data_IF_600262807372
#
_entry.id   IF_600262807372
#
_cell.length_a   1.000
_cell.length_b   1.000
_cell.length_c   1.000
_cell.angle_alpha   90.00
_cell.angle_beta   90.00
_cell.angle_gamma   90.00
#
_symmetry.space_group_name_H-M   'P 1'
#
loop_
_entity.id
_entity.type
_entity.pdbx_description
1 polymer ?
#
# COMPACT_ATOMS: atom_id res chain seq x y z
N UNK A 1 -33.13 -23.66 20.29
CA UNK A 1 -31.52 -24.06 20.65
C UNK A 1 -31.29 -24.28 19.39
N UNK A 2 -30.35 -23.10 18.56
CA UNK A 2 -30.15 -23.55 17.09
C UNK A 2 -28.82 -23.91 17.97
N UNK A 3 -28.61 -25.10 17.09
CA UNK A 3 -27.24 -26.11 17.24
C UNK A 3 -26.02 -25.13 15.99
N UNK A 4 -24.82 -24.45 17.14
CA UNK A 4 -23.99 -24.22 16.35
C UNK A 4 -23.26 -25.14 15.74
N UNK A 5 -23.19 -25.08 14.38
CA UNK A 5 -22.26 -26.15 13.45
C UNK A 5 -20.95 -26.33 13.68
N UNK A 6 -19.83 -27.07 13.66
CA UNK A 6 -19.07 -28.08 13.85
C UNK A 6 -17.90 -26.08 13.17
N UNK A 7 -17.38 -25.92 14.10
CA UNK A 7 -16.30 -24.84 13.95
C UNK A 7 -15.37 -25.31 12.36
N UNK A 8 -15.28 -24.24 11.62
CA UNK A 8 -14.55 -24.65 10.11
C UNK A 8 -13.30 -25.03 10.23
N UNK A 9 -12.51 -26.35 9.74
CA UNK A 9 -11.38 -27.08 10.39
C UNK A 9 -10.36 -25.60 9.77
N UNK A 10 -9.17 -25.91 10.43
CA UNK A 10 -7.89 -24.77 10.57
C UNK A 10 -7.71 -24.92 8.69
N UNK A 11 -7.55 -23.89 8.56
CA UNK A 11 -7.39 -23.85 6.80
C UNK A 11 -5.58 -24.04 6.94
N UNK A 12 -5.11 -25.19 5.65
CA UNK A 12 -3.60 -25.28 5.75
C UNK A 12 -2.86 -24.68 5.53
N UNK A 13 -1.50 -24.75 5.05
CA UNK A 13 -0.36 -24.20 4.69
C UNK A 13 -0.46 -23.79 2.86
N UNK A 14 -1.04 -24.78 2.55
CA UNK A 14 -1.17 -25.22 1.13
C UNK A 14 -3.42 -25.06 0.82
N UNK A 15 -3.46 -24.80 1.72
CA UNK A 15 -5.25 -24.16 1.59
C UNK A 15 -5.30 -22.68 1.58
N UNK A 16 -3.75 -21.84 2.35
CA UNK A 16 -3.58 -20.50 2.15
C UNK A 16 -3.28 -19.93 0.69
N UNK A 17 -2.28 -21.09 0.99
CA UNK A 17 -1.43 -20.70 -1.08
C UNK A 17 -2.55 -20.84 -1.76
N UNK A 18 -3.62 -22.04 -1.96
CA UNK A 18 -4.35 -21.92 -2.59
C UNK A 18 -5.65 -20.22 -3.19
N UNK A 19 -6.02 -20.62 -1.53
CA UNK A 19 -6.80 -19.22 -1.51
C UNK A 19 -6.24 -17.71 -2.22
N UNK A 20 -4.79 -17.61 -1.46
CA UNK A 20 -3.86 -16.55 -2.30
C UNK A 20 -4.24 -16.68 -3.92
N UNK A 21 -3.82 -17.65 -4.10
CA UNK A 21 -3.82 -18.03 -6.15
C UNK A 21 -5.34 -17.27 -6.57
N UNK A 22 -5.94 -18.04 -6.05
CA UNK A 22 -7.80 -17.87 -6.48
C UNK A 22 -8.35 -16.16 -6.28
N UNK A 23 -7.79 -15.91 -4.96
CA UNK A 23 -7.73 -14.36 -4.90
C UNK A 23 -7.39 -13.25 -5.87
N UNK A 24 -5.76 -13.46 -5.89
CA UNK A 24 -4.84 -12.09 -6.46
C UNK A 24 -4.90 -12.97 -8.09
N UNK A 25 -5.06 -14.01 -8.38
CA UNK A 25 -4.94 -14.55 -9.69
C UNK A 25 -6.67 -14.29 -10.74
N UNK A 26 -7.35 -15.12 -10.06
CA UNK A 26 -8.72 -15.63 -10.43
C UNK A 26 -9.46 -14.80 -11.45
N UNK A 27 -10.30 -14.99 -11.72
CA UNK A 27 -10.92 -16.41 -12.25
C UNK A 27 -9.53 -16.93 -12.93
N UNK A 28 -9.39 -18.16 -12.18
CA UNK A 28 -7.75 -19.29 -13.03
C UNK A 28 -8.36 -20.59 -13.02
N UNK A 29 -7.79 -21.45 -13.80
CA UNK A 29 -8.15 -22.70 -13.65
C UNK A 29 -7.50 -23.85 -12.75
N UNK A 30 -7.99 -25.19 -12.43
CA UNK A 30 -7.45 -25.67 -11.59
C UNK A 30 -6.15 -26.86 -12.09
N UNK A 31 -6.12 -26.51 -13.52
CA UNK A 31 -4.93 -27.12 -14.32
C UNK A 31 -3.49 -26.08 -14.13
N UNK A 32 -4.25 -24.89 -14.35
CA UNK A 32 -2.84 -23.49 -13.85
C UNK A 32 -2.79 -23.67 -12.30
N UNK A 33 -3.48 -23.81 -11.27
CA UNK A 33 -3.26 -23.93 -10.14
C UNK A 33 -2.88 -25.07 -9.77
N UNK A 34 -2.61 -26.63 -10.20
CA UNK A 34 -2.11 -27.48 -9.94
C UNK A 34 -0.28 -27.42 -10.46
N UNK A 35 -0.46 -26.63 -11.83
CA UNK A 35 1.11 -25.95 -12.19
C UNK A 35 1.44 -24.90 -10.90
N UNK A 36 1.01 -24.06 -10.52
CA UNK A 36 1.83 -22.97 -9.83
C UNK A 36 1.98 -23.69 -8.27
N UNK A 37 1.08 -24.07 -8.08
CA UNK A 37 1.37 -24.44 -6.33
C UNK A 37 1.83 -25.91 -6.52
N UNK A 38 2.07 -26.74 -7.73
CA UNK A 38 2.95 -27.80 -7.41
C UNK A 38 1.92 -28.69 -6.73
N UNK A 39 0.74 -28.45 -6.93
CA UNK A 39 -0.09 -29.75 -6.21
C UNK A 39 -0.91 -30.65 -7.47
N UNK A 40 -0.98 -31.99 -6.52
CA UNK A 40 -1.92 -33.49 -7.77
C UNK A 40 -3.59 -32.51 -7.85
N UNK A 41 -3.82 -32.82 -9.04
CA UNK A 41 -5.35 -32.89 -9.05
C UNK A 41 -6.47 -33.23 -8.10
N UNK A 42 -5.69 -34.04 -7.47
CA UNK A 42 -6.64 -34.67 -6.12
C UNK A 42 -6.67 -33.91 -4.93
N UNK A 43 -5.01 -33.47 -4.46
CA UNK A 43 -4.96 -32.20 -3.15
C UNK A 43 -5.65 -31.50 -3.52
N UNK A 44 -5.79 -30.58 -4.60
CA UNK A 44 -6.69 -29.41 -5.20
C UNK A 44 -8.13 -29.05 -5.19
N UNK A 45 -8.17 -30.07 -5.82
CA UNK A 45 -9.86 -31.08 -5.42
C UNK A 45 -10.25 -30.65 -3.86
N UNK A 46 -9.61 -31.52 -3.20
CA UNK A 46 -10.47 -31.56 -1.83
C UNK A 46 -10.02 -30.05 -0.77
N UNK A 47 -8.76 -29.51 -1.23
CA UNK A 47 -8.64 -27.88 -0.81
C UNK A 47 -9.49 -26.88 -1.17
N UNK A 48 -10.14 -27.05 -2.60
CA UNK A 48 -10.67 -26.27 -3.21
C UNK A 48 -12.15 -26.35 -2.41
N UNK A 49 -12.94 -27.49 -2.07
CA UNK A 49 -14.25 -27.86 -1.91
C UNK A 49 -14.22 -27.12 -0.58
N UNK A 50 -13.33 -27.32 0.68
CA UNK A 50 -13.48 -26.38 1.60
C UNK A 50 -13.83 -25.04 1.51
N UNK A 51 -13.70 -23.91 0.65
CA UNK A 51 -13.31 -22.81 -0.03
C UNK A 51 -14.70 -22.61 -0.28
N UNK A 52 -14.75 -23.92 -1.55
CA UNK A 52 -16.33 -23.60 -2.35
C UNK A 52 -17.39 -23.94 -1.23
N UNK A 53 -17.43 -24.96 -0.26
CA UNK A 53 -18.38 -25.28 0.59
C UNK A 53 -18.94 -23.68 1.43
N UNK A 54 -17.49 -23.11 1.69
CA UNK A 54 -17.89 -22.01 2.87
C UNK A 54 -18.39 -20.53 1.80
N UNK A 55 -18.19 -20.85 0.34
CA UNK A 55 -18.74 -19.49 -0.17
C UNK A 55 -17.76 -18.97 -0.24
N UNK A 56 -16.82 -18.87 0.12
CA UNK A 56 -15.67 -17.87 -0.08
C UNK A 56 -15.06 -17.70 -2.14
N UNK A 57 -15.11 -19.03 -2.44
CA UNK A 57 -14.66 -19.43 -3.68
C UNK A 57 -16.14 -19.93 -4.24
N UNK A 58 -16.29 -19.57 -6.02
CA UNK A 58 -17.27 -20.10 -6.53
C UNK A 58 -16.52 -20.51 -7.96
N UNK A 59 -17.41 -21.48 -8.69
CA UNK A 59 -16.88 -21.56 -10.09
C UNK A 59 -17.16 -20.86 -11.05
N UNK A 60 -16.72 -20.37 -11.96
CA UNK A 60 -16.94 -19.46 -12.93
C UNK A 60 -17.72 -20.03 -13.91
N UNK A 61 -18.10 -19.65 -14.70
CA UNK A 61 -18.82 -20.41 -16.20
C UNK A 61 -17.61 -21.03 -17.17
N UNK A 62 -18.29 -21.76 -17.34
CA UNK A 62 -17.24 -22.85 -18.35
C UNK A 62 -16.74 -22.06 -19.78
N UNK A 63 -15.07 -22.17 -19.61
CA UNK A 63 -14.52 -21.44 -20.43
C UNK A 63 -13.89 -22.66 -21.35
N UNK A 64 -13.83 -22.67 -22.77
CA UNK A 64 -13.55 -23.03 -23.53
C UNK A 64 -12.19 -22.53 -24.04
N UNK A 65 -11.22 -22.77 -24.13
CA UNK A 65 -9.43 -22.70 -24.36
C UNK A 65 -9.13 -22.32 -25.90
N UNK A 66 -10.27 -23.17 -26.93
CA UNK A 66 -9.73 -23.54 -28.04
C UNK A 66 -8.91 -24.89 -28.20
N UNK A 67 -8.62 -25.18 -27.66
CA UNK A 67 -7.89 -26.73 -27.93
C UNK A 67 -8.59 -28.43 -27.32
N UNK A 68 -8.24 -28.97 -27.73
CA UNK A 68 -9.24 -30.10 -28.30
C UNK A 68 -9.34 -30.69 -26.46
N UNK A 69 -10.29 -30.22 -25.82
CA UNK A 69 -9.91 -30.34 -24.15
C UNK A 69 -11.67 -30.31 -24.32
N UNK A 70 -11.94 -31.19 -22.67
CA UNK A 70 -13.30 -30.53 -22.08
C UNK A 70 -13.29 -28.91 -21.31
N UNK A 71 -14.81 -28.58 -21.32
CA UNK A 71 -14.56 -27.01 -20.95
C UNK A 71 -14.28 -27.10 -19.33
N UNK A 72 -13.59 -25.89 -18.92
CA UNK A 72 -12.88 -26.03 -17.59
C UNK A 72 -14.01 -25.13 -16.99
N UNK A 73 -14.39 -25.24 -15.59
CA UNK A 73 -14.82 -23.88 -14.75
C UNK A 73 -14.04 -23.63 -13.85
N UNK A 74 -13.33 -22.50 -14.19
CA UNK A 74 -12.49 -21.77 -13.62
C UNK A 74 -12.87 -21.40 -12.18
N UNK A 75 -11.76 -21.38 -11.38
CA UNK A 75 -12.26 -21.02 -9.68
C UNK A 75 -11.82 -19.60 -9.54
N UNK A 76 -13.22 -18.77 -8.99
CA UNK A 76 -12.59 -17.27 -8.85
C UNK A 76 -13.38 -17.01 -6.88
N UNK A 77 -12.77 -16.43 -6.49
CA UNK A 77 -13.50 -15.72 -5.51
C UNK A 77 -14.70 -14.87 -5.43
N UNK A 78 -15.85 -15.04 -4.45
CA UNK A 78 -17.39 -14.41 -4.94
C UNK A 78 -16.87 -13.09 -3.70
N UNK A 79 -16.24 -11.68 -4.75
CA UNK A 79 -16.20 -10.58 -4.05
C UNK A 79 -16.59 -10.38 -2.75
N UNK A 80 -18.24 -10.20 -2.80
CA UNK A 80 -18.82 -9.96 -2.09
C UNK A 80 -18.89 -10.89 -0.29
N UNK A 81 -18.57 -11.80 -0.36
CA UNK A 81 -18.54 -12.96 0.50
C UNK A 81 -17.96 -12.58 1.89
N UNK A 82 -17.57 -11.40 1.81
CA UNK A 82 -16.81 -11.05 3.12
C UNK A 82 -16.36 -9.27 2.74
N UNK A 83 -16.64 -8.44 3.56
CA UNK A 83 -16.32 -6.62 4.03
C UNK A 83 -14.87 -6.56 4.46
N UNK A 84 -14.50 -5.39 4.24
CA UNK A 84 -13.59 -5.29 5.28
C UNK A 84 -13.16 -3.68 5.09
N UNK A 85 -13.08 -3.04 6.24
CA UNK A 85 -12.77 -1.57 6.41
C UNK A 85 -11.36 -1.36 6.41
N UNK A 86 -10.76 -0.63 5.98
CA UNK A 86 -9.58 0.44 5.61
C UNK A 86 -9.22 1.66 6.16
N UNK A 87 -8.45 1.48 7.34
CA UNK A 87 -8.19 3.10 7.86
C UNK A 87 -6.78 3.38 7.71
N UNK A 88 -6.44 4.69 7.50
CA UNK A 88 -5.04 5.46 7.22
C UNK A 88 -5.39 6.15 8.55
N UNK A 89 -4.47 6.31 9.29
CA UNK A 89 -4.04 7.44 10.46
C UNK A 89 -2.91 8.64 10.06
N UNK A 90 -3.60 9.60 9.82
CA UNK A 90 -2.65 10.76 9.57
C UNK A 90 -2.26 11.66 11.56
N UNK A 91 -1.93 12.60 11.46
CA UNK A 91 -1.72 13.26 12.56
C UNK A 91 -3.19 14.13 12.82
N UNK A 92 -3.94 14.14 11.92
CA UNK A 92 -5.13 15.11 12.03
C UNK A 92 -6.35 14.11 11.93
N UNK A 93 -6.34 13.40 10.76
CA UNK A 93 -7.10 12.36 10.17
C UNK A 93 -7.50 10.63 10.65
N UNK A 94 -8.77 10.15 10.14
CA UNK A 94 -8.75 8.90 10.20
C UNK A 94 -9.85 8.82 9.18
N UNK A 95 -8.82 7.98 7.77
CA UNK A 95 -9.34 8.19 6.50
C UNK A 95 -9.73 7.00 6.18
N UNK A 96 -11.14 6.41 6.05
CA UNK A 96 -11.61 4.90 5.88
C UNK A 96 -12.31 5.03 4.61
N UNK A 97 -11.96 3.69 4.08
CA UNK A 97 -12.84 2.80 3.11
C UNK A 97 -13.29 1.69 3.22
N UNK A 98 -14.51 1.33 3.17
CA UNK A 98 -15.10 0.26 3.08
C UNK A 98 -15.13 -0.97 1.30
N UNK A 99 -14.22 -1.75 1.01
CA UNK A 99 -13.96 -2.94 0.62
C UNK A 99 -14.43 -4.06 0.32
N UNK A 100 -14.39 -4.90 -1.03
CA UNK A 100 -14.79 -6.16 -1.07
C UNK A 100 -13.61 -7.50 -0.72
N UNK A 101 -13.65 -8.20 -0.97
CA UNK A 101 -12.51 -9.23 -0.95
C UNK A 101 -11.18 -8.88 -1.67
N UNK A 102 -11.51 -8.12 -3.12
CA UNK A 102 -10.03 -7.74 -4.12
C UNK A 102 -10.03 -6.50 -3.45
N UNK A 103 -10.21 -6.14 -2.38
CA UNK A 103 -9.79 -4.38 -2.12
C UNK A 103 -10.37 -3.45 -3.15
N UNK A 104 -11.39 -3.93 -3.42
CA UNK A 104 -12.10 -2.87 -4.74
C UNK A 104 -13.06 -2.02 -3.60
N UNK A 105 -12.57 -0.42 -3.25
CA UNK A 105 -13.53 0.44 -2.43
C UNK A 105 -15.12 0.17 -2.81
N UNK A 106 -16.38 0.05 -1.87
CA UNK A 106 -16.75 0.10 -1.96
C UNK A 106 -17.78 1.23 -1.27
N UNK A 107 -16.96 2.08 -0.61
CA UNK A 107 -17.19 3.38 -0.22
C UNK A 107 -16.32 3.96 0.97
N UNK A 108 -16.31 5.19 1.44
CA UNK A 108 -15.47 5.97 2.17
C UNK A 108 -16.04 6.89 2.95
N UNK A 109 -15.06 7.29 4.23
CA UNK A 109 -15.83 7.94 5.13
C UNK A 109 -14.83 8.79 5.40
N UNK A 110 -14.39 9.90 6.17
CA UNK A 110 -13.48 10.25 7.24
C UNK A 110 -13.47 11.13 8.00
N UNK A 111 -13.07 11.10 9.24
CA UNK A 111 -13.08 12.05 10.46
C UNK A 111 -11.71 12.46 11.17
N UNK A 112 -12.29 14.26 11.65
CA UNK A 112 -10.88 14.28 11.89
C UNK A 112 -10.79 14.08 13.31
N UNK A 113 -9.44 13.88 13.82
CA UNK A 113 -8.79 13.43 15.09
C UNK A 113 -8.84 14.79 16.03
N UNK A 114 -9.72 15.01 17.42
CA UNK A 114 -9.98 16.06 18.00
C UNK A 114 -8.11 15.97 18.60
N UNK A 115 -7.66 15.35 18.93
CA UNK A 115 -5.94 15.50 19.74
C UNK A 115 -6.08 13.77 19.11
N UNK A 116 -4.33 13.43 19.22
CA UNK A 116 -3.49 12.21 19.00
C UNK A 116 -3.55 11.50 19.98
N UNK A 117 -4.38 11.69 21.17
CA UNK A 117 -4.92 10.56 22.36
C UNK A 117 -5.30 9.38 21.95
N UNK A 118 -4.81 8.18 22.19
CA UNK A 118 -5.79 6.64 21.61
C UNK A 118 -6.99 6.68 22.06
N UNK A 119 -7.35 7.85 22.90
CA UNK A 119 -9.17 7.79 22.87
C UNK A 119 -9.65 8.52 21.73
N UNK A 120 -9.21 10.06 21.33
CA UNK A 120 -9.50 10.77 20.37
C UNK A 120 -9.40 9.97 19.00
N UNK A 121 -8.59 9.31 19.39
CA UNK A 121 -8.28 8.01 17.50
C UNK A 121 -9.51 7.17 18.00
N UNK A 122 -8.96 6.40 18.64
CA UNK A 122 -10.74 5.40 18.66
C UNK A 122 -11.70 6.04 18.55
N UNK A 123 -12.08 7.13 18.90
CA UNK A 123 -13.28 7.73 18.49
C UNK A 123 -13.47 8.36 17.06
N UNK A 124 -12.37 8.75 16.29
CA UNK A 124 -12.50 9.12 14.90
C UNK A 124 -12.57 7.53 14.27
N UNK A 125 -11.64 6.49 14.32
CA UNK A 125 -11.90 5.46 13.91
C UNK A 125 -13.25 4.85 14.49
N UNK A 126 -13.79 5.09 15.47
CA UNK A 126 -15.41 4.09 15.51
C UNK A 126 -16.29 5.47 14.17
N UNK A 127 -16.14 6.78 14.52
CA UNK A 127 -17.13 7.31 14.00
C UNK A 127 -16.85 7.19 12.50
N UNK A 128 -15.44 6.92 11.72
CA UNK A 128 -15.35 6.32 10.24
C UNK A 128 -15.92 4.85 9.96
N UNK A 129 -16.43 3.75 10.78
CA UNK A 129 -16.35 2.88 10.84
C UNK A 129 -17.84 2.70 10.78
N UNK A 130 -18.94 3.55 11.83
CA UNK A 130 -19.88 3.71 11.85
C UNK A 130 -20.19 4.18 10.81
N UNK A 131 -19.70 5.15 10.19
CA UNK A 131 -20.13 6.00 8.73
C UNK A 131 -20.21 5.21 7.59
N UNK A 132 -19.65 4.03 7.62
CA UNK A 132 -19.52 2.93 6.56
C UNK A 132 -20.50 1.49 6.72
N UNK A 133 -21.14 1.56 7.58
CA UNK A 133 -22.05 0.99 8.09
C UNK A 133 -22.09 0.21 9.70
N UNK A 134 -21.13 0.43 10.34
CA UNK A 134 -21.44 0.32 11.48
C UNK A 134 -20.52 -1.44 11.57
N UNK A 135 -19.31 -1.61 12.71
CA UNK A 135 -18.45 -2.92 13.12
C UNK A 135 -19.36 -4.42 12.80
N UNK A 136 -20.44 -4.54 12.38
CA UNK A 136 -21.79 -5.85 12.00
C UNK A 136 -21.09 -6.07 10.85
N UNK A 137 -21.57 -4.74 9.30
CA UNK A 137 -20.89 -5.04 8.14
C UNK A 137 -19.09 -5.83 7.73
N UNK A 138 -18.73 -5.46 8.49
CA UNK A 138 -17.41 -5.97 8.11
C UNK A 138 -17.20 -7.12 8.99
N UNK A 139 -15.73 -8.14 8.38
CA UNK A 139 -15.32 -9.29 8.40
C UNK A 139 -14.03 -8.90 9.73
N UNK A 140 -13.81 -7.63 8.86
CA UNK A 140 -12.13 -7.11 9.69
C UNK A 140 -11.85 -5.58 9.43
N UNK A 141 -11.03 -5.01 10.50
CA UNK A 141 -10.23 -3.83 10.09
C UNK A 141 -9.26 -3.93 10.37
N UNK A 142 -8.09 -3.21 8.78
CA UNK A 142 -7.02 -2.15 8.83
C UNK A 142 -6.92 -1.32 9.18
N UNK A 143 -6.12 -1.23 9.73
CA UNK A 143 -5.40 0.39 10.25
C UNK A 143 -3.45 0.47 9.73
N UNK A 144 -3.48 1.27 8.82
CA UNK A 144 -2.28 1.72 8.67
C UNK A 144 -1.69 2.78 8.94
N UNK A 145 -0.86 3.26 9.13
CA UNK A 145 -0.11 5.01 10.21
C UNK A 145 1.68 4.74 9.11
N UNK A 146 2.35 6.28 9.61
CA UNK A 146 3.46 6.37 9.65
C UNK A 146 3.67 6.21 10.80
N UNK A 147 4.55 5.09 10.90
CA UNK A 147 5.91 4.54 12.16
C UNK A 147 6.36 3.22 11.93
N UNK A 148 7.06 2.89 13.04
CA UNK A 148 7.11 1.27 13.01
C UNK A 148 5.85 0.31 13.79
N UNK A 149 5.69 -0.38 13.16
CA UNK A 149 4.33 -1.30 14.11
C UNK A 149 5.56 -2.55 14.08
N UNK A 150 4.90 -3.50 15.39
CA UNK A 150 5.23 -4.84 15.85
C UNK A 150 4.40 -5.60 16.02
N UNK A 151 3.36 -6.50 15.51
CA UNK A 151 2.63 -7.22 16.25
C UNK A 151 1.49 -6.84 16.62
N UNK A 152 1.13 -5.66 15.42
CA UNK A 152 -0.23 -4.52 16.12
C UNK A 152 -0.01 -3.51 17.28
N UNK A 153 1.62 -3.41 18.33
CA UNK A 153 1.86 -2.39 18.69
C UNK A 153 2.65 -1.78 17.59
N UNK A 154 2.32 -0.30 18.51
CA UNK A 154 3.06 1.31 17.33
C UNK A 154 4.24 1.29 18.01
N UNK A 155 5.34 0.67 17.67
CA UNK A 155 6.43 0.97 18.59
C UNK A 155 7.09 2.24 18.53
N UNK A 156 6.72 3.28 17.32
CA UNK A 156 6.77 4.70 16.99
C UNK A 156 6.06 4.87 16.01
N UNK A 157 5.24 6.31 16.47
CA UNK A 157 4.62 6.80 14.95
C UNK A 157 4.63 8.09 15.27
N UNK A 158 5.90 9.28 14.57
CA UNK A 158 6.36 10.52 14.94
C UNK A 158 5.09 11.67 15.03
N UNK A 159 4.00 11.11 14.00
CA UNK A 159 3.13 12.15 13.40
C UNK A 159 1.69 12.33 14.56
N UNK A 160 1.29 11.16 15.54
CA UNK A 160 0.68 10.79 16.47
C UNK A 160 1.50 10.99 17.67
N UNK A 161 2.66 10.88 17.96
CA UNK A 161 3.47 11.40 19.21
C UNK A 161 3.42 9.91 19.99
N UNK A 162 3.11 8.98 19.50
CA UNK A 162 3.22 7.93 19.74
C UNK A 162 4.69 6.71 20.19
N UNK A 163 4.55 5.90 21.38
CA UNK A 163 5.47 4.93 21.89
C UNK A 163 4.74 3.77 22.44
N UNK A 164 5.30 2.91 21.73
CA UNK A 164 4.59 1.69 22.61
C UNK A 164 3.13 1.33 22.81
N UNK A 165 2.49 1.21 21.87
CA UNK A 165 0.90 1.79 22.08
C UNK A 165 0.38 0.38 21.38
N UNK A 166 -0.44 -0.33 22.27
CA UNK A 166 -1.33 -1.16 21.59
C UNK A 166 -2.34 -1.01 21.15
N UNK A 167 -2.29 -0.63 19.84
CA UNK A 167 -3.25 -0.04 19.09
C UNK A 167 -4.22 -1.55 18.44
N UNK A 168 -3.51 -2.75 18.70
CA UNK A 168 -4.39 -3.75 17.96
C UNK A 168 -5.73 -3.87 18.90
N UNK A 169 -5.16 -4.12 20.16
CA UNK A 169 -5.86 -4.39 20.98
C UNK A 169 -7.33 -3.91 21.58
N UNK A 170 -6.65 -2.09 21.55
CA UNK A 170 -7.69 -1.41 22.04
C UNK A 170 -9.11 -1.12 20.57
N UNK A 171 -7.95 -1.49 19.70
CA UNK A 171 -9.30 -1.34 18.27
C UNK A 171 -9.91 -2.49 18.17
N UNK A 172 -9.52 -3.62 18.48
CA UNK A 172 -10.54 -4.97 18.61
C UNK A 172 -11.55 -4.81 20.13
N UNK A 173 -11.05 -4.39 20.86
CA UNK A 173 -11.88 -4.32 22.57
C UNK A 173 -13.01 -3.47 21.77
N UNK A 174 -13.22 -2.21 21.31
CA UNK A 174 -13.48 -0.89 20.93
C UNK A 174 -14.82 -1.19 19.86
N UNK A 175 -14.16 -1.97 18.99
CA UNK A 175 -15.29 -2.58 17.90
C UNK A 175 -15.73 -3.96 17.46
N UNK A 176 -14.66 -4.87 18.23
CA UNK A 176 -15.67 -6.25 18.78
C UNK A 176 -15.00 -6.82 17.46
N UNK A 177 -14.29 -6.38 16.19
CA UNK A 177 -13.59 -6.88 14.99
C UNK A 177 -12.52 -7.25 14.91
N UNK A 178 -11.97 -8.52 13.77
CA UNK A 178 -10.36 -8.83 14.50
C UNK A 178 -9.85 -7.53 13.38
N UNK A 179 -8.87 -6.33 14.48
CA UNK A 179 -7.84 -5.80 13.83
C UNK A 179 -6.51 -6.03 13.29
N UNK A 180 -6.04 -6.02 12.10
CA UNK A 180 -4.57 -5.57 11.76
C UNK A 180 -4.09 -4.31 11.48
N UNK A 181 -2.82 -3.81 12.30
CA UNK A 181 -2.17 -2.84 12.28
C UNK A 181 -0.91 -3.10 11.50
N UNK A 182 -0.63 -1.84 10.43
CA UNK A 182 0.37 -1.98 9.84
C UNK A 182 1.47 -0.48 9.59
N UNK A 183 2.79 -0.63 9.18
CA UNK A 183 3.15 0.05 8.70
C UNK A 183 2.66 0.88 7.62
N UNK A 184 2.15 2.34 6.94
CA UNK A 184 1.47 2.88 6.10
C UNK A 184 2.41 2.29 4.51
N UNK A 185 3.37 2.33 4.28
CA UNK A 185 4.49 1.92 2.92
C UNK A 185 3.98 0.20 2.95
N UNK A 186 4.43 -0.52 4.24
CA UNK A 186 4.18 -1.82 3.63
C UNK A 186 2.42 -2.09 3.49
N UNK A 187 1.65 -0.97 4.16
CA UNK A 187 0.35 -1.86 3.78
C UNK A 187 0.11 -1.63 2.18
N UNK A 188 0.45 -0.47 1.76
CA UNK A 188 0.63 0.31 0.29
C UNK A 188 1.11 -0.91 -0.21
N UNK A 189 2.38 -1.48 -0.19
CA UNK A 189 3.40 -2.03 -1.05
C UNK A 189 2.36 -3.60 -0.90
N UNK A 190 1.80 -3.72 -0.11
CA UNK A 190 0.66 -4.93 0.05
C UNK A 190 -0.42 -5.34 -0.94
N UNK A 191 -0.67 -3.98 -1.16
CA UNK A 191 -2.05 -3.48 -1.86
C UNK A 191 -1.56 -3.31 -3.53
N UNK A 192 -0.61 -3.17 -3.88
CA UNK A 192 0.04 -3.24 -4.74
C UNK A 192 0.45 -4.23 -5.83
N UNK A 193 1.14 -4.76 -4.53
CA UNK A 193 1.44 -6.58 -4.70
C UNK A 193 0.01 -7.24 -5.05
N UNK A 194 -1.21 -7.02 -4.81
CA UNK A 194 -1.62 -8.51 -4.39
C UNK A 194 -3.12 -7.63 -5.68
N UNK A 195 -3.51 -6.22 -5.42
CA UNK A 195 -4.82 -5.84 -6.50
C UNK A 195 -4.26 -4.49 -7.04
N UNK A 196 -2.72 -3.99 -6.70
CA UNK A 196 -2.88 -3.09 -7.59
C UNK A 196 -1.76 -3.38 -9.00
N UNK A 197 -0.78 -2.13 -9.34
CA UNK A 197 0.15 -2.32 -10.30
C UNK A 197 1.27 -3.71 -10.16
N UNK A 198 1.51 -3.92 -9.06
CA UNK A 198 2.43 -5.02 -8.69
C UNK A 198 1.76 -6.05 -8.97
N UNK A 199 0.57 -6.59 -9.61
CA UNK A 199 0.23 -7.66 -9.43
C UNK A 199 0.27 -8.50 -10.83
N UNK A 200 1.49 -9.72 -10.39
CA UNK A 200 1.58 -10.46 -11.15
C UNK A 200 3.18 -10.66 -11.10
N UNK A 201 3.64 -9.46 -10.64
CA UNK A 201 5.38 -9.01 -10.73
C UNK A 201 5.74 -9.73 -9.51
N UNK A 202 6.71 -10.87 -9.63
CA UNK A 202 7.77 -10.88 -8.45
C UNK A 202 8.66 -10.06 -7.88
N UNK A 203 8.92 -9.14 -8.29
CA UNK A 203 9.50 -8.14 -7.74
C UNK A 203 9.38 -6.43 -8.44
N UNK A 204 9.04 -5.78 -7.24
CA UNK A 204 9.15 -4.30 -7.83
C UNK A 204 9.36 -3.57 -6.35
N UNK A 205 9.70 -2.06 -6.71
CA UNK A 205 9.31 -0.97 -5.86
C UNK A 205 8.01 -0.49 -5.48
N UNK A 206 8.14 0.15 -4.24
CA UNK A 206 7.10 0.94 -3.97
C UNK A 206 7.34 2.55 -3.59
N UNK A 207 7.46 3.38 -4.29
CA UNK A 207 8.27 4.68 -3.86
C UNK A 207 7.02 5.61 -3.06
N UNK A 208 7.11 6.37 -1.89
CA UNK A 208 6.06 7.52 -1.76
C UNK A 208 6.66 9.12 -1.63
N UNK A 209 6.19 9.67 -2.20
CA UNK A 209 6.69 11.32 -1.78
C UNK A 209 5.37 11.97 -1.45
N UNK A 210 5.65 12.49 0.01
CA UNK A 210 4.44 13.30 0.25
C UNK A 210 5.32 14.53 1.34
N UNK A 211 4.19 14.07 2.56
CA UNK A 211 4.76 14.55 3.89
C UNK A 211 6.15 14.02 4.58
N UNK A 212 6.49 12.72 3.86
CA UNK A 212 7.52 11.93 3.79
C UNK A 212 7.89 11.36 2.45
N UNK A 213 9.10 10.33 2.84
CA UNK A 213 9.72 10.02 1.50
C UNK A 213 9.82 8.53 2.22
N UNK A 214 9.04 7.44 1.98
CA UNK A 214 8.48 6.12 1.91
C UNK A 214 8.66 5.31 1.06
N UNK A 215 9.39 3.66 1.49
CA UNK A 215 10.34 3.01 0.49
C UNK A 215 9.25 1.49 1.32
N UNK A 216 8.60 0.41 -0.13
CA UNK A 216 8.67 -0.63 0.24
C UNK A 216 9.13 -1.30 -0.83
N UNK A 217 9.36 -2.93 -0.59
CA UNK A 217 9.65 -3.67 -1.30
C UNK A 217 9.07 -4.96 -1.82
N UNK A 218 9.10 -5.56 -3.07
CA UNK A 218 8.70 -7.05 -3.12
C UNK A 218 9.78 -7.88 -3.56
N UNK A 219 10.05 -8.58 -2.93
CA UNK A 219 11.26 -9.12 -3.79
C UNK A 219 11.05 -10.44 -3.69
N UNK A 220 10.97 -11.58 -4.84
CA UNK A 220 10.61 -13.20 -4.73
C UNK A 220 8.93 -13.53 -4.24
N UNK A 221 8.15 -12.66 -4.76
CA UNK A 221 6.66 -12.67 -4.53
C UNK A 221 6.12 -11.99 -3.24
N UNK A 222 7.29 -11.65 -1.87
CA UNK A 222 7.20 -11.36 -0.93
C UNK A 222 7.15 -10.12 -0.85
N UNK A 223 6.31 -9.07 -0.10
CA UNK A 223 7.04 -7.83 0.63
C UNK A 223 7.97 -7.56 1.65
N UNK A 224 8.89 -7.38 1.47
CA UNK A 224 10.14 -7.17 2.63
C UNK A 224 9.36 -6.48 3.98
N UNK A 225 9.96 -7.16 4.89
CA UNK A 225 9.17 -6.94 6.22
C UNK A 225 10.45 -6.95 7.14
N UNK A 226 11.04 -5.74 8.00
CA UNK A 226 12.09 -6.28 8.45
C UNK A 226 12.01 -5.06 9.76
N UNK A 227 12.87 -5.52 10.61
CA UNK A 227 12.63 -4.58 12.12
C UNK A 227 12.78 -2.63 11.76
N UNK A 228 13.49 -2.44 10.66
CA UNK A 228 13.92 -1.09 10.56
C UNK A 228 12.52 -0.30 9.31
N UNK A 229 11.77 -1.51 9.40
CA UNK A 229 10.60 -1.04 8.49
C UNK A 229 9.70 0.41 9.08
N UNK A 230 9.40 1.22 8.78
CA UNK A 230 8.60 2.38 9.08
C UNK A 230 9.52 3.47 10.03
N UNK A 231 10.79 3.19 9.97
CA UNK A 231 11.32 4.26 10.50
C UNK A 231 11.86 5.11 9.27
N UNK A 232 11.97 5.28 8.05
CA UNK A 232 11.68 5.99 6.89
C UNK A 232 13.30 6.45 6.29
N UNK A 233 14.03 5.43 6.77
CA UNK A 233 15.46 5.37 6.58
C UNK A 233 16.19 5.68 5.01
N UNK A 234 14.63 5.72 3.83
CA UNK A 234 15.11 6.50 3.09
C UNK A 234 14.88 7.48 2.77
N UNK A 235 14.35 8.72 4.09
CA UNK A 235 14.06 9.71 4.20
C UNK A 235 15.58 10.39 3.88
N UNK A 236 16.58 9.64 4.40
CA UNK A 236 17.71 10.89 4.75
C UNK A 236 19.03 10.22 3.56
N UNK A 237 18.32 9.40 2.60
CA UNK A 237 19.39 9.17 1.41
C UNK A 237 20.00 10.19 0.53
N UNK A 238 21.29 10.75 0.57
CA UNK A 238 22.19 11.59 -0.02
C UNK A 238 21.63 11.71 -2.27
N UNK A 239 20.58 12.68 -2.06
CA UNK A 239 20.74 13.14 -3.34
C UNK A 239 21.07 14.25 -4.23
N UNK A 240 21.40 15.41 -3.44
CA UNK A 240 22.16 17.13 -4.05
C UNK A 240 23.64 17.29 -2.83
N UNK A 241 24.13 17.23 -3.11
CA UNK A 241 25.33 17.67 -2.22
C UNK A 241 25.38 19.63 -1.87
N UNK A 242 24.54 19.90 -2.66
CA UNK A 242 24.20 21.41 -2.83
C UNK A 242 22.93 21.93 -2.11
N UNK A 243 22.31 20.46 -2.21
CA UNK A 243 20.58 21.29 -1.77
C UNK A 243 20.63 21.68 -0.29
N UNK A 244 18.90 21.65 0.23
CA UNK A 244 18.88 22.32 1.34
C UNK A 244 19.12 21.24 2.77
N UNK A 245 18.76 22.04 3.49
CA UNK A 245 19.29 21.54 5.07
C UNK A 245 17.93 20.47 5.07
N UNK A 246 17.27 19.21 5.62
CA UNK A 246 16.35 18.60 6.44
C UNK A 246 16.62 19.10 7.78
N UNK A 247 15.18 18.59 8.38
CA UNK A 247 15.47 18.89 10.19
C UNK A 247 16.12 18.54 10.73
N UNK A 248 16.97 16.95 10.40
CA UNK A 248 17.88 16.74 11.21
C UNK A 248 19.49 16.50 10.44
N UNK A 249 19.02 17.32 9.84
CA UNK A 249 20.33 18.18 9.50
C UNK A 249 21.29 17.52 8.63
N UNK A 250 20.78 16.98 7.71
CA UNK A 250 21.03 16.21 6.22
C UNK A 250 21.16 17.01 4.99
N UNK A 251 22.06 17.11 4.39
CA UNK A 251 22.29 18.37 3.21
C UNK A 251 21.66 17.34 2.31
N UNK A 252 20.64 17.69 1.24
CA UNK A 252 20.21 17.51 0.15
C UNK A 252 19.70 16.09 -0.08
N UNK A 253 18.86 15.65 1.28
CA UNK A 253 19.05 14.32 0.82
C UNK A 253 17.61 14.37 0.87
N UNK A 254 16.41 12.67 0.46
CA UNK A 254 15.18 13.12 0.18
C UNK A 254 14.47 13.85 0.48
N UNK A 255 14.53 13.47 2.16
CA UNK A 255 13.70 14.30 2.87
C UNK A 255 13.74 15.77 2.23
N UNK A 256 14.87 16.47 2.03
CA UNK A 256 15.23 17.86 2.18
C UNK A 256 14.71 18.41 0.57
N UNK A 257 14.77 17.37 -0.48
CA UNK A 257 15.03 17.67 -1.53
C UNK A 257 13.43 16.99 -2.36
N UNK A 258 12.55 16.44 -1.68
CA UNK A 258 11.44 15.36 -2.21
C UNK A 258 10.48 16.29 -1.40
N UNK A 259 10.18 16.29 0.23
CA UNK A 259 8.98 16.47 0.34
C UNK A 259 8.03 17.84 -0.41
N UNK A 260 7.12 17.44 0.24
CA UNK A 260 5.73 18.81 -0.56
C UNK A 260 6.30 20.03 0.38
N UNK A 261 6.58 19.90 1.97
CA UNK A 261 7.20 20.88 2.88
C UNK A 261 7.92 21.40 2.73
N UNK A 262 8.91 20.42 2.07
CA UNK A 262 10.60 21.26 2.28
C UNK A 262 10.14 21.90 0.16
N UNK A 263 9.75 21.34 -0.16
CA UNK A 263 9.61 22.26 -1.93
C UNK A 263 8.95 23.73 -1.63
N UNK A 264 7.72 23.64 -0.45
CA UNK A 264 6.66 24.42 -0.52
C UNK A 264 7.86 25.54 0.39
N UNK A 265 8.74 25.18 1.37
CA UNK A 265 9.87 26.42 2.21
C UNK A 265 10.45 26.65 0.92
N UNK A 266 10.92 26.17 0.75
CA UNK A 266 12.46 26.58 -0.31
C UNK A 266 11.35 27.83 -1.10
N UNK A 267 10.52 27.50 -1.93
CA UNK A 267 9.75 28.80 -2.74
C UNK A 267 9.42 29.59 -1.25
N UNK A 268 8.54 29.50 -0.32
CA UNK A 268 7.85 30.05 0.45
C UNK A 268 9.30 31.30 0.70
N UNK A 269 10.49 30.97 1.08
CA UNK A 269 11.31 31.80 1.30
C UNK A 269 12.05 32.92 0.84
N UNK A 270 11.99 32.19 -0.38
CA UNK A 270 12.53 33.58 -2.08
C UNK A 270 11.55 34.21 -2.42
N UNK A 271 10.01 33.71 -2.15
CA UNK A 271 8.92 34.67 -2.50
C UNK A 271 8.76 36.02 -1.01
N UNK A 272 9.02 35.91 -0.05
CA UNK A 272 8.86 36.03 1.22
C UNK A 272 7.37 36.04 1.42
N UNK A 273 6.74 34.63 1.18
CA UNK A 273 5.26 34.69 1.67
C UNK A 273 5.15 32.96 1.56
N UNK A 274 4.08 32.58 2.44
CA UNK A 274 3.84 30.78 2.56
C UNK A 274 2.87 30.84 1.11
N UNK A 275 3.39 29.88 1.03
CA UNK A 275 2.56 29.40 -0.73
C UNK A 275 2.29 27.31 -0.71
N UNK A 276 1.25 26.75 -0.85
CA UNK A 276 0.86 25.57 -0.98
C UNK A 276 1.85 24.67 -1.93
N UNK A 277 1.20 23.36 -1.86
CA UNK A 277 2.28 22.64 -2.97
C UNK A 277 1.74 22.56 -4.51
N UNK A 278 0.29 23.34 -4.53
CA UNK A 278 -0.59 23.47 -5.74
C UNK A 278 0.18 24.41 -6.26
N UNK A 279 0.18 25.46 -5.61
CA UNK A 279 0.16 26.78 -5.79
C UNK A 279 2.05 26.97 -6.59
N UNK A 280 2.85 26.05 -5.87
CA UNK A 280 3.97 25.80 -6.58
C UNK A 280 3.93 24.99 -7.91
N UNK A 281 3.38 24.23 -7.93
CA UNK A 281 3.00 23.29 -8.92
C UNK A 281 2.34 24.54 -10.68
N UNK A 282 1.31 25.08 -9.71
CA UNK A 282 1.04 25.62 -11.12
C UNK A 282 2.16 27.05 -11.18
N UNK A 283 2.66 27.05 -10.28
CA UNK A 283 3.67 28.62 -10.77
C UNK A 283 5.22 28.02 -11.45
N UNK A 284 4.88 26.75 -11.38
CA UNK A 284 6.12 26.02 -12.38
C UNK A 284 5.78 25.83 -13.50
N UNK A 285 4.42 25.37 -13.46
CA UNK A 285 3.36 25.32 -15.04
C UNK A 285 3.90 26.12 -15.43
N UNK A 286 3.46 27.66 -15.07
CA UNK A 286 3.83 29.44 -15.51
C UNK A 286 4.62 30.22 -15.63
N UNK A 287 5.84 28.74 -15.84
CA UNK A 287 7.31 29.36 -15.97
C UNK A 287 7.74 29.83 -14.77
N UNK A 288 7.49 30.58 -14.14
CA UNK A 288 7.77 31.51 -12.66
C UNK A 288 9.40 30.75 -12.41
N UNK A 289 10.24 31.53 -12.12
CA UNK A 289 11.74 30.63 -12.22
C UNK A 289 12.11 30.25 -11.05
N UNK A 290 11.81 30.58 -9.91
CA UNK A 290 11.62 30.30 -8.64
C UNK A 290 11.34 29.01 -8.55
N UNK A 291 9.82 28.88 -8.78
CA UNK A 291 8.94 27.21 -8.39
C UNK A 291 9.48 26.39 -9.43
N UNK A 292 9.69 27.23 -10.75
CA UNK A 292 10.03 25.95 -11.98
C UNK A 292 12.04 25.53 -11.62
N UNK A 293 12.71 26.51 -11.01
CA UNK A 293 14.11 25.80 -10.30
C UNK A 293 13.64 25.27 -9.11
N UNK A 294 13.37 24.96 -8.46
CA UNK A 294 12.80 24.17 -7.25
C UNK A 294 12.47 22.77 -7.55
N UNK A 295 11.35 22.66 -8.45
CA UNK A 295 10.72 21.53 -9.02
C UNK A 295 11.53 20.66 -10.05
N UNK A 296 12.66 21.71 -11.08
CA UNK A 296 13.63 20.81 -11.78
C UNK A 296 14.21 20.14 -10.45
N UNK A 297 15.18 21.22 -9.74
CA UNK A 297 15.56 20.46 -8.98
C UNK A 297 15.38 19.03 -8.39
N UNK A 298 13.45 18.73 -7.17
CA UNK A 298 13.30 17.82 -7.04
C UNK A 298 13.25 17.04 -8.13
N UNK A 299 12.80 17.03 -9.27
CA UNK A 299 12.18 16.19 -10.58
C UNK A 299 13.78 15.46 -10.59
N UNK A 300 15.48 16.16 -10.84
CA UNK A 300 16.02 15.48 -10.78
C UNK A 300 16.52 15.11 -9.51
N UNK A 301 16.42 15.10 -8.34
CA UNK A 301 16.47 14.19 -6.87
C UNK A 301 15.64 12.85 -7.30
N UNK A 302 14.39 13.31 -7.74
CA UNK A 302 13.56 11.95 -7.67
C UNK A 302 14.24 10.79 -8.76
N UNK A 303 14.61 11.19 -10.00
CA UNK A 303 15.32 10.75 -10.64
C UNK A 303 16.17 9.81 -10.24
N UNK A 304 17.30 10.81 -9.71
CA UNK A 304 18.80 9.46 -8.75
C UNK A 304 18.10 9.00 -7.72
N UNK A 305 16.86 8.76 -7.22
CA UNK A 305 16.74 8.43 -6.21
C UNK A 305 15.69 7.42 -6.71
N UNK A 306 15.26 6.98 -8.01
CA UNK A 306 14.60 5.86 -8.54
C UNK A 306 15.61 5.00 -9.58
N UNK A 307 16.47 5.65 -9.75
CA UNK A 307 17.85 4.99 -10.53
C UNK A 307 18.29 4.16 -8.91
N UNK A 308 18.47 4.97 -8.13
CA UNK A 308 19.41 3.74 -7.34
C UNK A 308 18.60 3.21 -6.90
N UNK A 309 17.16 3.32 -6.35
CA UNK A 309 16.33 2.20 -6.10
C UNK A 309 16.78 1.05 -6.85
N UNK A 310 16.22 0.84 -7.99
CA UNK A 310 16.41 0.05 -9.28
C UNK A 310 17.90 -0.59 -9.35
N UNK A 311 18.62 0.34 -9.16
CA UNK A 311 20.11 -0.57 -9.21
C UNK A 311 20.18 -1.19 -8.12
N UNK A 312 20.17 -0.88 -7.10
CA UNK A 312 20.05 -1.33 -5.57
C UNK A 312 19.47 -3.17 -5.39
N UNK A 313 17.97 -2.25 -6.14
CA UNK A 313 17.11 -3.98 -5.51
C UNK A 313 16.89 -4.60 -6.75
N UNK A 314 17.95 -4.06 -7.74
CA UNK A 314 17.63 -4.90 -9.17
C UNK A 314 16.33 -5.17 -9.74
N UNK A 315 15.16 -4.23 -9.62
CA UNK A 315 13.77 -4.54 -9.99
C UNK A 315 14.08 -3.57 -11.06
N UNK A 316 12.87 -3.51 -12.12
CA UNK A 316 12.52 -2.42 -13.17
C UNK A 316 11.37 -1.77 -13.00
N UNK A 317 10.27 -1.87 -12.02
CA UNK A 317 8.90 -1.69 -12.13
C UNK A 317 9.49 -1.15 -10.12
N UNK A 318 8.75 0.37 -10.43
CA UNK A 318 8.65 1.05 -9.63
C UNK A 318 7.22 1.88 -9.33
N UNK A 319 5.85 1.63 -8.37
CA UNK A 319 5.18 2.11 -8.51
C UNK A 319 5.32 3.70 -7.22
N UNK A 320 4.98 4.75 -7.82
CA UNK A 320 5.41 6.18 -7.45
C UNK A 320 3.84 6.51 -6.75
N UNK A 321 3.82 6.53 -5.24
CA UNK A 321 2.30 7.35 -4.64
C UNK A 321 2.71 8.08 -3.43
N UNK A 322 1.80 8.79 -3.40
CA UNK A 322 1.79 9.88 -2.07
C UNK A 322 1.33 11.45 -2.74
N UNK A 323 1.29 12.31 -1.93
CA UNK A 323 0.34 13.67 -2.53
C UNK A 323 1.56 14.69 -3.07
N UNK A 324 2.92 14.03 -2.87
CA UNK A 324 4.03 14.81 -3.76
C UNK A 324 4.07 14.31 -5.58
N UNK A 325 3.27 13.29 -5.95
CA UNK A 325 3.22 12.70 -7.63
C UNK A 325 2.97 13.78 -8.61
N UNK A 326 2.65 14.83 -8.54
CA UNK A 326 2.02 16.15 -9.26
C UNK A 326 3.42 16.66 -9.84
N UNK A 327 4.72 16.22 -9.26
CA UNK A 327 5.80 16.92 -9.89
C UNK A 327 5.94 16.23 -11.11
N UNK A 328 5.24 14.78 -11.20
CA UNK A 328 5.86 13.84 -12.10
C UNK A 328 5.08 14.76 -13.75
N UNK A 329 3.72 14.88 -13.23
CA UNK A 329 3.07 15.41 -14.78
C UNK A 329 3.87 16.24 -15.50
N UNK A 330 4.43 17.49 -15.28
CA UNK A 330 4.63 18.35 -16.10
C UNK A 330 5.94 18.31 -15.91
N UNK A 331 7.03 17.28 -15.44
CA UNK A 331 8.54 17.28 -15.76
C UNK A 331 9.03 15.79 -16.39
N UNK A 332 8.00 14.70 -17.19
CA UNK A 332 8.09 13.52 -17.37
C UNK A 332 9.74 13.51 -17.91
N UNK A 333 10.19 13.88 -19.15
CA UNK A 333 10.95 14.21 -19.57
C UNK A 333 12.17 14.44 -19.22
N UNK A 334 11.71 15.54 -18.36
CA UNK A 334 12.96 15.52 -17.49
C UNK A 334 13.21 14.54 -16.26
N UNK A 335 12.61 13.65 -15.44
CA UNK A 335 12.85 12.75 -14.87
C UNK A 335 13.24 11.68 -15.60
N UNK A 336 12.73 11.33 -17.07
CA UNK A 336 13.83 9.58 -17.72
C UNK A 336 15.04 10.72 -18.07
N UNK A 337 15.44 11.84 -17.89
CA UNK A 337 16.53 12.12 -18.33
C UNK A 337 17.69 11.61 -17.11
N UNK A 338 17.09 12.29 -15.48
CA UNK A 338 17.60 12.17 -14.86
C UNK A 338 17.85 10.46 -14.59
N UNK A 339 16.62 9.81 -14.60
CA UNK A 339 16.87 7.91 -14.36
C UNK A 339 17.89 7.88 -15.20
N UNK A 340 18.23 7.95 -16.64
CA UNK A 340 19.07 7.08 -17.47
C UNK A 340 20.29 7.66 -17.22
N UNK A 341 20.23 9.17 -16.55
CA UNK A 341 21.50 9.63 -16.37
C UNK A 341 22.72 8.81 -15.55
N UNK A 342 21.75 7.97 -14.32
CA UNK A 342 22.62 7.33 -13.40
C UNK A 342 22.47 5.62 -13.52
N UNK A 343 21.96 5.28 -14.82
CA UNK A 343 21.68 4.22 -15.29
C UNK A 343 22.31 3.46 -16.16
N UNK A 344 22.87 1.80 -15.85
CA UNK A 344 23.69 1.74 -17.32
C UNK A 344 22.97 1.33 -18.64
N UNK A 345 23.16 1.93 -19.66
CA UNK A 345 22.30 1.55 -20.74
C UNK A 345 21.78 0.39 -21.44
N UNK A 346 22.30 -0.69 -20.32
CA UNK A 346 22.29 -2.18 -21.46
C UNK A 346 21.09 -2.21 -20.74
N UNK A 347 20.52 -1.64 -19.29
CA UNK A 347 19.81 -1.88 -17.98
C UNK A 347 18.74 -2.68 -18.52
N UNK A 348 17.40 -3.07 -17.94
CA UNK A 348 16.04 -2.67 -18.78
C UNK A 348 15.49 -1.41 -18.06
N UNK A 349 14.63 -0.93 -18.84
CA UNK A 349 14.57 0.38 -18.57
C UNK A 349 13.18 0.46 -17.40
N UNK A 350 13.78 1.84 -16.66
CA UNK A 350 12.54 1.55 -15.78
C UNK A 350 11.03 1.59 -16.12
N UNK A 351 10.28 1.02 -15.38
CA UNK A 351 8.66 1.31 -15.58
C UNK A 351 7.95 1.85 -14.31
N UNK A 352 7.94 3.35 -14.85
CA UNK A 352 7.64 3.65 -13.46
C UNK A 352 5.69 3.89 -13.60
N UNK A 353 5.24 3.55 -12.75
CA UNK A 353 3.95 3.61 -12.67
C UNK A 353 3.76 4.65 -11.55
N UNK A 354 2.42 5.74 -11.82
CA UNK A 354 2.21 6.45 -10.93
C UNK A 354 0.69 6.54 -10.30
N UNK A 355 0.51 6.40 -9.22
CA UNK A 355 -0.58 6.41 -8.32
C UNK A 355 -1.68 7.87 -7.72
N UNK A 356 -1.86 8.67 -8.79
CA UNK A 356 -2.10 9.86 -8.32
C UNK A 356 -3.58 10.03 -7.23
N UNK A 357 -4.22 9.26 -6.88
CA UNK A 357 -5.82 8.50 -6.21
C UNK A 357 -5.59 9.29 -4.75
N UNK A 358 -4.41 9.86 -4.66
CA UNK A 358 -4.42 10.92 -3.29
C UNK A 358 -4.61 9.90 -2.08
N UNK A 359 -5.64 9.53 -0.83
CA UNK A 359 -5.32 8.53 0.30
C UNK A 359 -5.81 8.17 0.19
N UNK A 360 -6.95 7.80 -0.79
CA UNK A 360 -7.56 6.25 -1.12
C UNK A 360 -6.61 5.34 -1.37
N UNK A 361 -5.32 5.06 -2.09
CA UNK A 361 -5.01 3.72 -2.20
C UNK A 361 -3.82 3.26 -0.59
N UNK A 362 -3.86 4.72 0.46
CA UNK A 362 -3.26 4.37 2.00
C UNK A 362 -4.60 3.34 2.58
N UNK A 363 -5.67 3.77 2.83
CA UNK A 363 -6.68 3.37 3.62
C UNK A 363 -7.10 2.18 2.71
N UNK A 364 -7.14 1.68 1.74
CA UNK A 364 -7.44 0.48 0.74
C UNK A 364 -5.66 -0.63 0.79
N UNK A 365 -4.89 -0.02 1.28
CA UNK A 365 -4.02 -0.41 2.06
C UNK A 365 -3.67 -1.46 3.34
N UNK A 366 -4.41 -0.57 3.81
CA UNK A 366 -4.90 -0.93 5.54
C UNK A 366 -6.27 -2.12 5.22
N UNK A 367 -7.21 -1.74 4.00
CA UNK A 367 -8.12 -3.06 4.06
C UNK A 367 -7.22 -4.24 3.43
N UNK A 368 -6.45 -4.23 2.62
CA UNK A 368 -5.82 -5.19 2.10
C UNK A 368 -4.67 -5.67 2.75
N UNK A 369 -4.08 -5.80 4.16
CA UNK A 369 -3.61 -6.44 4.94
C UNK A 369 -4.33 -6.49 6.21
N UNK A 370 -5.90 -6.37 6.07
CA UNK A 370 -6.62 -7.48 6.88
C UNK A 370 -7.10 -8.29 6.32
N UNK A 371 -7.56 -8.25 4.65
CA UNK A 371 -7.61 -9.32 4.00
C UNK A 371 -6.75 -10.12 3.88
N UNK A 372 -5.67 -9.84 3.84
CA UNK A 372 -4.59 -10.76 3.85
C UNK A 372 -4.13 -11.37 5.02
N UNK A 373 -4.28 -10.85 6.07
CA UNK A 373 -4.27 -11.81 8.11
C UNK A 373 -5.55 -12.69 7.57
N UNK A 374 -6.84 -11.91 7.24
CA UNK A 374 -8.18 -12.99 7.36
C UNK A 374 -7.41 -14.79 6.89
N UNK A 375 -6.82 -14.56 5.64
CA UNK A 375 -6.30 -15.71 4.97
C UNK A 375 -5.29 -16.15 5.92
N UNK A 376 -4.37 -15.92 7.12
CA UNK A 376 -3.59 -15.95 7.55
C UNK A 376 -1.84 -16.30 6.73
N UNK A 377 -1.74 -15.52 6.41
CA UNK A 377 -0.69 -14.61 5.27
C UNK A 377 0.15 -14.23 6.05
N UNK A 378 -0.75 -13.17 6.79
CA UNK A 378 0.49 -11.96 7.87
C UNK A 378 1.02 -12.73 9.25
N UNK A 379 0.84 -14.47 9.56
CA UNK A 379 1.16 -14.56 10.93
C UNK A 379 2.36 -15.72 10.78
N UNK A 380 3.45 -15.07 10.19
CA UNK A 380 4.82 -15.95 10.28
C UNK A 380 6.23 -14.66 10.18
#
# INVERSE_FOLDING_TARGET
>A
MSEAGPAPAPITDSGRDLAREVLVHGPISRTELSRRLGLSPASLTRLSKTFLDSGILVEGPEVSDGAVGRPVKPLDVKVDARRFVGIKLTGEDALGVSTDLRATQTGSASSRLASTSLDDVLDAVDAVVQALGGPAAFDGIGISLGGNVSDGVVDRAPFLGWRGVDLRSAVSERLGIPSTIENDVVALTAAEHWFGAGRGSTDFAVLTIGAGVGYGLVVNDHVVRTADVGFGLLGHFPLDPSGPLCMDGHRGCSTAMLTTGSICAQVSVALGRAVTYDEVLEMAAAHHPVARAVTESAVRSLGRLLAAITNIALVSTVVLAGEGVGLVESLGAELDAAIAADRDPDGSPVSLVVDDSGFVPWARGAAAVAIQSSFGVLGT
#
